data_IF_617191881315
#
_entry.id   IF_617191881315
#
_cell.length_a   1.000
_cell.length_b   1.000
_cell.length_c   1.000
_cell.angle_alpha   90.00
_cell.angle_beta   90.00
_cell.angle_gamma   90.00
#
_symmetry.space_group_name_H-M   'P 1'
#
loop_
_entity.id
_entity.type
_entity.pdbx_description
1 polymer ?
#
# COMPACT_ATOMS: atom_id res chain seq x y z
N UNK A 1 -19.51 -1.36 3.42
CA UNK A 1 -18.84 -0.80 2.65
C UNK A 1 -18.64 -1.12 0.66
N UNK A 2 -19.15 0.39 0.02
CA UNK A 2 -19.31 -0.22 -1.53
C UNK A 2 -18.22 1.13 -2.14
N UNK A 3 -17.02 1.22 -1.85
CA UNK A 3 -15.90 2.15 -2.75
C UNK A 3 -15.66 1.87 -3.19
N UNK A 4 -15.42 2.33 -4.66
CA UNK A 4 -15.01 2.26 -5.98
C UNK A 4 -13.84 2.76 -6.05
N UNK A 5 -12.51 2.83 -6.44
CA UNK A 5 -10.70 3.09 -6.34
C UNK A 5 -10.39 1.68 -7.35
N UNK A 6 -9.25 2.97 -7.66
CA UNK A 6 -7.98 2.27 -8.39
C UNK A 6 -6.98 2.13 -7.19
N UNK A 7 -6.13 1.39 -7.72
CA UNK A 7 -4.66 1.20 -7.00
C UNK A 7 -3.72 2.44 -6.65
N UNK A 8 -3.77 3.48 -7.59
CA UNK A 8 -3.40 4.28 -8.01
C UNK A 8 -3.77 5.84 -6.99
N UNK A 9 -5.02 5.33 -7.05
CA UNK A 9 -5.73 6.34 -6.15
C UNK A 9 -5.87 5.73 -4.69
N UNK A 10 -5.85 4.92 -4.27
CA UNK A 10 -5.62 4.60 -3.19
C UNK A 10 -4.35 4.70 -2.59
N UNK A 11 -3.61 4.34 -3.34
CA UNK A 11 -1.87 4.42 -2.66
C UNK A 11 -2.06 6.16 -2.46
N UNK A 12 -2.30 7.06 -3.16
CA UNK A 12 -2.44 8.39 -3.23
C UNK A 12 -2.80 9.23 -1.98
N UNK A 13 -4.10 8.25 -1.87
CA UNK A 13 -4.99 8.82 -0.56
C UNK A 13 -4.09 8.31 0.86
N UNK A 14 -3.94 6.95 0.57
CA UNK A 14 -2.66 6.92 1.81
C UNK A 14 -1.33 7.38 2.17
N UNK A 15 -0.56 8.03 0.67
CA UNK A 15 0.34 8.76 0.99
C UNK A 15 0.23 10.11 0.98
N UNK A 16 -1.15 11.22 1.37
CA UNK A 16 -1.33 11.61 2.14
C UNK A 16 -1.12 12.01 3.57
N UNK A 17 -1.69 10.18 3.94
CA UNK A 17 -1.78 9.96 5.45
C UNK A 17 0.03 9.59 6.03
N UNK A 18 0.55 9.39 5.41
CA UNK A 18 2.42 8.97 5.12
C UNK A 18 2.99 9.86 5.34
N UNK A 19 2.69 10.83 4.45
CA UNK A 19 3.15 12.44 4.88
C UNK A 19 2.74 13.62 5.11
N UNK A 20 2.40 13.32 6.83
CA UNK A 20 2.18 14.53 7.66
C UNK A 20 0.68 15.21 6.81
N UNK A 21 -0.16 14.26 6.46
CA UNK A 21 -1.67 15.02 6.09
C UNK A 21 -1.28 15.85 4.57
N UNK A 22 -0.32 15.53 4.15
CA UNK A 22 0.32 16.26 2.78
C UNK A 22 0.58 15.62 1.62
N UNK A 23 0.24 15.97 0.21
CA UNK A 23 0.23 15.25 -0.77
C UNK A 23 0.43 16.43 -2.44
N UNK A 24 0.91 16.28 -3.14
CA UNK A 24 1.16 17.52 -4.05
C UNK A 24 0.85 18.59 -3.70
N UNK A 25 1.35 19.32 -2.96
CA UNK A 25 1.44 20.92 -2.14
C UNK A 25 0.12 21.03 -1.95
N UNK A 26 -0.48 19.88 -1.49
CA UNK A 26 -1.56 20.57 -1.03
C UNK A 26 -2.21 19.52 0.61
N UNK A 27 -2.55 20.13 1.77
CA UNK A 27 -2.71 19.46 2.76
C UNK A 27 -4.52 19.00 2.53
N UNK A 28 -4.61 18.13 3.49
CA UNK A 28 -6.01 17.55 3.69
C UNK A 28 -5.89 17.18 5.31
N UNK A 29 -4.87 17.11 5.70
CA UNK A 29 -5.21 16.64 7.40
C UNK A 29 -4.09 17.69 7.92
N UNK A 30 -4.31 18.08 9.06
CA UNK A 30 -3.33 18.63 9.95
C UNK A 30 -2.06 17.42 10.61
N UNK A 31 -0.75 18.16 10.39
CA UNK A 31 0.13 17.06 10.94
C UNK A 31 -0.73 16.33 12.22
N UNK A 32 -0.72 16.92 13.06
CA UNK A 32 -1.16 16.36 14.32
C UNK A 32 -2.14 15.27 13.99
N UNK A 33 -3.21 15.54 13.13
CA UNK A 33 -4.10 14.34 13.16
C UNK A 33 -3.52 13.08 12.72
N UNK A 34 -3.12 13.55 11.01
CA UNK A 34 -2.15 12.49 10.05
C UNK A 34 -1.45 11.44 11.34
N UNK A 35 -0.41 12.15 12.10
CA UNK A 35 0.64 11.06 13.23
C UNK A 35 -0.46 10.77 14.33
N UNK A 36 -1.40 11.35 14.62
CA UNK A 36 -2.51 10.56 15.64
C UNK A 36 -2.79 9.41 14.57
N UNK A 37 -3.24 9.16 13.63
CA UNK A 37 -3.43 8.31 12.86
C UNK A 37 -2.66 6.72 13.25
N UNK A 38 -1.67 6.80 13.16
CA UNK A 38 -0.77 5.31 13.45
C UNK A 38 -1.42 4.72 15.06
N UNK A 39 -2.14 5.93 15.82
CA UNK A 39 -2.57 5.16 17.25
C UNK A 39 -1.50 4.91 17.95
N UNK A 40 -2.13 4.44 18.98
CA UNK A 40 -1.38 3.39 20.04
C UNK A 40 -2.22 1.62 19.90
N UNK A 41 -1.51 0.87 19.74
CA UNK A 41 -2.03 -0.14 20.01
C UNK A 41 -2.56 -0.64 21.76
N UNK A 42 -3.43 -0.16 21.91
CA UNK A 42 -3.87 -0.61 23.36
C UNK A 42 -4.83 -2.15 23.37
N UNK A 43 -4.91 -3.09 22.16
CA UNK A 43 -5.78 -4.16 22.17
C UNK A 43 -4.94 -5.57 22.75
N UNK A 44 -4.80 -5.82 23.59
CA UNK A 44 -4.02 -6.84 24.15
C UNK A 44 -4.73 -8.30 23.38
N UNK A 45 -5.94 -8.23 23.40
CA UNK A 45 -7.12 -9.76 23.14
C UNK A 45 -7.18 -9.41 21.61
N UNK A 46 -7.44 -11.01 21.01
CA UNK A 46 -7.74 -10.98 19.90
C UNK A 46 -9.22 -10.34 19.40
N UNK A 47 -9.45 -10.25 18.53
CA UNK A 47 -10.88 -9.67 18.28
C UNK A 47 -11.84 -10.47 17.53
N UNK A 48 -13.37 -10.57 18.19
CA UNK A 48 -14.26 -11.63 18.57
C UNK A 48 -14.31 -12.03 17.23
N UNK A 49 -14.63 -11.49 16.26
CA UNK A 49 -14.83 -12.15 15.12
C UNK A 49 -13.51 -12.74 14.02
N UNK A 50 -12.02 -11.99 14.25
CA UNK A 50 -11.03 -12.31 13.21
C UNK A 50 -10.43 -13.54 14.41
N UNK A 51 -10.22 -13.80 15.50
CA UNK A 51 -9.66 -14.11 16.59
C UNK A 51 -8.44 -14.11 16.78
N UNK A 52 -7.61 -12.84 16.16
CA UNK A 52 -6.30 -12.57 16.06
C UNK A 52 -6.21 -11.25 16.47
N UNK A 53 -5.32 -10.79 17.44
CA UNK A 53 -4.81 -8.75 17.75
C UNK A 53 -5.07 -8.53 16.67
N UNK A 54 -6.51 -7.57 16.16
CA UNK A 54 -6.31 -6.42 15.62
C UNK A 54 -6.54 -4.95 15.88
N UNK A 55 -5.10 -4.39 16.21
CA UNK A 55 -5.05 -3.27 16.79
C UNK A 55 -5.73 -1.99 16.02
N UNK A 56 -6.79 -1.78 16.43
CA UNK A 56 -7.94 -1.07 15.38
C UNK A 56 -7.33 0.80 16.42
N UNK A 57 -7.42 1.51 15.37
CA UNK A 57 -7.22 2.82 15.90
C UNK A 57 -8.04 3.91 14.68
N UNK A 58 -9.23 4.78 15.36
CA UNK A 58 -9.71 5.64 14.11
C UNK A 58 -10.51 5.22 12.86
N UNK A 59 -10.42 3.64 13.15
CA UNK A 59 -11.64 3.19 11.36
C UNK A 59 -9.80 2.38 10.70
N UNK A 60 -8.50 2.63 11.08
CA UNK A 60 -7.54 2.12 10.95
C UNK A 60 -6.68 1.01 11.78
N UNK A 61 -6.61 -0.60 11.09
CA UNK A 61 -5.63 -1.44 12.01
C UNK A 61 -4.04 -1.34 11.61
N UNK A 62 -3.45 -1.66 12.29
CA UNK A 62 -1.88 -2.04 12.25
C UNK A 62 -2.05 -3.91 11.66
N UNK A 63 -0.81 -4.18 11.78
CA UNK A 63 -0.33 -5.48 11.26
C UNK A 63 -0.82 -6.74 12.77
N UNK A 64 -1.40 -7.56 12.20
CA UNK A 64 -1.81 -8.46 13.23
C UNK A 64 -0.56 -9.28 13.69
N UNK A 65 0.12 -9.48 13.23
CA UNK A 65 1.42 -9.82 13.12
C UNK A 65 2.58 -9.35 13.55
N UNK A 66 3.33 -8.59 14.54
CA UNK A 66 4.42 -7.52 15.22
C UNK A 66 5.53 -7.66 14.14
N UNK A 67 5.80 -7.11 12.90
CA UNK A 67 6.65 -6.40 12.73
C UNK A 67 6.69 -6.89 10.79
N UNK A 68 5.56 -7.63 10.86
CA UNK A 68 5.23 -7.43 9.33
C UNK A 68 5.22 -7.42 8.39
N UNK A 69 4.10 -5.48 8.88
CA UNK A 69 3.98 -4.51 7.83
C UNK A 69 4.42 -3.26 8.88
N UNK A 70 5.29 -2.29 8.70
CA UNK A 70 4.97 -0.92 9.58
C UNK A 70 3.58 0.00 9.10
N UNK A 71 3.25 0.67 9.74
CA UNK A 71 2.21 1.60 9.73
C UNK A 71 0.99 0.88 10.00
N UNK A 72 0.20 1.51 9.35
CA UNK A 72 -1.48 1.71 9.21
C UNK A 72 -2.04 1.68 7.92
N UNK A 73 -3.14 0.93 8.28
CA UNK A 73 -4.26 0.86 6.78
C UNK A 73 -5.69 0.26 6.86
N UNK A 74 -6.13 -0.09 6.41
CA UNK A 74 -7.02 -1.52 5.95
C UNK A 74 -7.08 -2.16 4.72
N UNK A 75 -7.22 -3.70 5.49
CA UNK A 75 -7.39 -4.97 4.43
C UNK A 75 -8.47 -4.83 4.01
N UNK A 76 -9.50 -4.72 3.21
CA UNK A 76 -10.73 -5.09 2.65
C UNK A 76 -11.17 -6.61 2.05
N UNK A 77 -12.37 -7.00 2.40
CA UNK A 77 -12.34 -8.35 1.94
C UNK A 77 -12.13 -8.70 0.39
N UNK A 78 -11.75 -9.22 0.02
CA UNK A 78 -10.83 -9.93 -1.02
C UNK A 78 -9.94 -10.17 -1.13
N UNK A 79 -8.99 -9.25 -0.07
CA UNK A 79 -7.23 -8.96 -0.60
C UNK A 79 -6.84 -7.51 -0.60
N UNK A 80 -8.01 -6.63 -1.41
CA UNK A 80 -7.90 -5.68 -1.27
C UNK A 80 -7.05 -4.61 -0.24
N UNK A 81 -5.81 -4.01 -0.42
CA UNK A 81 -5.24 -3.52 0.63
C UNK A 81 -4.81 -1.73 -0.09
N UNK A 82 -5.21 -1.08 1.50
CA UNK A 82 -4.45 0.10 1.56
C UNK A 82 -3.39 0.66 2.88
N UNK A 83 -1.95 1.40 2.47
CA UNK A 83 -1.71 1.11 3.57
C UNK A 83 -0.71 2.31 3.76
N UNK A 84 -0.11 2.85 4.65
CA UNK A 84 0.40 4.13 4.78
C UNK A 84 1.55 3.52 5.83
N UNK A 85 2.70 3.58 5.61
CA UNK A 85 4.44 3.94 6.66
C UNK A 85 4.72 5.35 6.95
N UNK A 86 4.08 5.79 7.49
CA UNK A 86 4.93 7.03 8.14
C UNK A 86 6.19 7.57 8.18
N UNK A 87 6.95 6.14 9.00
CA UNK A 87 8.35 6.22 8.99
C UNK A 87 8.83 6.21 8.41
N UNK A 88 8.37 5.84 7.13
CA UNK A 88 9.57 5.68 5.59
C UNK A 88 8.79 6.55 4.86
N UNK A 89 7.59 7.42 5.04
CA UNK A 89 6.94 8.41 4.58
C UNK A 89 6.38 7.56 2.80
N UNK A 90 6.24 6.26 3.04
CA UNK A 90 5.74 5.19 2.07
C UNK A 90 3.87 4.71 2.19
N UNK A 91 4.04 4.15 1.27
CA UNK A 91 2.21 4.00 0.84
C UNK A 91 1.92 3.14 -0.24
N UNK A 92 0.70 2.26 -0.06
CA UNK A 92 0.54 1.38 -1.01
C UNK A 92 -0.98 1.43 -1.48
N UNK A 93 -1.45 0.93 -2.36
CA UNK A 93 -2.23 0.76 -2.75
C UNK A 93 -2.47 -0.49 -4.25
N UNK A 94 -3.28 -1.68 -3.06
CA UNK A 94 -3.12 -3.20 -4.02
C UNK A 94 -4.27 -3.50 -4.29
N UNK A 95 -5.11 -3.29 -5.68
CA UNK A 95 -6.92 -3.27 -5.62
C UNK A 95 -6.87 -4.48 -7.02
N UNK A 96 -7.10 -5.40 -6.93
CA UNK A 96 -8.27 -6.36 -7.89
C UNK A 96 -9.20 -6.65 -7.48
N UNK A 97 -9.80 -7.31 -9.08
CA UNK A 97 -10.99 -7.92 -9.17
C UNK A 97 -11.05 -9.30 -9.22
N UNK A 98 -10.64 -9.87 -8.77
CA UNK A 98 -10.55 -11.57 -7.93
C UNK A 98 -10.76 -11.67 -6.47
N UNK A 99 -11.94 -12.35 -6.28
CA UNK A 99 -12.29 -12.70 -5.09
C UNK A 99 -11.56 -13.90 -4.78
N UNK A 100 -10.40 -14.70 -3.87
CA UNK A 100 -9.48 -15.33 -4.18
C UNK A 100 -9.76 -16.58 -3.33
N UNK A 101 -10.83 -16.03 -2.10
CA UNK A 101 -11.46 -17.21 -1.48
C UNK A 101 -12.37 -16.81 -0.53
N UNK A 102 -13.06 -17.30 0.65
CA UNK A 102 -14.19 -17.35 1.06
C UNK A 102 -13.32 -16.48 3.00
N UNK A 103 -13.47 -15.15 2.98
CA UNK A 103 -13.16 -14.64 3.99
C UNK A 103 -12.21 -14.61 4.84
N UNK A 104 -11.40 -15.47 5.28
CA UNK A 104 -10.57 -15.72 5.92
C UNK A 104 -9.06 -16.05 5.55
N UNK A 105 -8.79 -16.67 4.43
CA UNK A 105 -7.59 -16.43 3.86
C UNK A 105 -7.06 -15.43 2.85
N UNK A 106 -7.94 -14.27 2.54
CA UNK A 106 -7.83 -13.15 1.90
C UNK A 106 -7.02 -11.82 3.17
N UNK A 107 -7.21 -12.28 3.97
CA UNK A 107 -6.54 -11.36 5.22
C UNK A 107 -4.99 -11.81 5.35
N UNK A 108 -4.73 -13.63 5.10
CA UNK A 108 -3.46 -14.25 4.49
C UNK A 108 -2.44 -13.86 3.83
N UNK A 109 -3.30 -12.94 2.34
CA UNK A 109 -2.70 -12.32 1.06
C UNK A 109 -2.04 -11.24 1.76
N UNK A 110 -2.71 -10.46 2.81
CA UNK A 110 -1.99 -9.26 3.23
C UNK A 110 -0.13 -9.97 3.40
N UNK A 111 0.03 -11.34 4.31
CA UNK A 111 1.20 -11.85 4.49
C UNK A 111 1.71 -11.73 3.17
N UNK A 112 0.98 -12.23 2.30
CA UNK A 112 1.59 -12.64 0.88
C UNK A 112 2.67 -11.16 0.51
N UNK A 113 1.80 -10.27 0.91
CA UNK A 113 2.19 -8.83 -0.35
C UNK A 113 3.39 -8.33 0.80
N UNK A 114 3.25 -7.91 2.24
CA UNK A 114 4.05 -7.90 2.80
C UNK A 114 5.88 -7.59 2.56
N UNK A 115 5.99 -8.85 1.90
CA UNK A 115 7.65 -8.87 1.47
C UNK A 115 7.84 -7.96 0.28
N UNK A 116 6.93 -8.54 -0.77
CA UNK A 116 7.19 -7.46 -2.08
C UNK A 116 7.17 -6.00 -1.74
N UNK A 117 6.04 -5.97 -1.25
CA UNK A 117 5.80 -4.41 -0.85
C UNK A 117 6.85 -3.59 0.15
N UNK A 118 7.82 -4.60 0.84
CA UNK A 118 8.79 -3.81 1.58
C UNK A 118 10.19 -3.35 0.63
N UNK A 119 10.35 -4.87 -0.03
CA UNK A 119 11.42 -4.84 -1.06
C UNK A 119 11.16 -3.81 -2.46
N UNK A 120 10.07 -3.39 -2.54
CA UNK A 120 9.66 -2.60 -3.35
C UNK A 120 9.93 -0.89 -2.96
N UNK A 121 9.73 -0.78 -1.89
CA UNK A 121 9.99 0.68 -1.18
C UNK A 121 11.96 0.56 -0.83
N UNK A 122 12.13 -0.28 -0.70
CA UNK A 122 13.86 -0.62 -0.33
C UNK A 122 14.31 -0.43 -2.38
N UNK A 123 13.81 -0.77 -3.04
CA UNK A 123 14.34 -0.42 -4.51
C UNK A 123 14.17 0.56 -4.85
N UNK A 124 13.15 1.59 -4.63
CA UNK A 124 12.62 2.61 -5.27
C UNK A 124 13.82 3.69 -4.38
N UNK A 125 13.67 3.71 -2.94
CA UNK A 125 14.87 4.21 -2.18
C UNK A 125 16.39 4.10 -2.79
N UNK A 126 16.85 3.16 -3.34
CA UNK A 126 18.26 2.79 -3.98
C UNK A 126 18.16 3.13 -5.12
N UNK A 127 17.13 3.15 -6.07
CA UNK A 127 17.23 2.83 -7.73
C UNK A 127 16.70 4.05 -7.96
N UNK A 128 15.64 4.61 -7.33
CA UNK A 128 14.64 6.02 -7.49
C UNK A 128 13.27 5.50 -8.10
N UNK A 129 12.72 5.79 -7.60
CA UNK A 129 10.75 5.09 -8.50
C UNK A 129 10.91 4.79 -9.77
N UNK A 130 9.94 4.06 -10.20
CA UNK A 130 9.29 3.69 -11.42
C UNK A 130 8.25 4.49 -11.27
N UNK A 131 7.77 5.70 -12.28
CA UNK A 131 6.69 6.36 -12.43
C UNK A 131 5.87 5.69 -13.18
N UNK A 132 4.59 5.19 -12.38
CA UNK A 132 3.42 5.00 -12.78
C UNK A 132 3.12 5.28 -14.45
N UNK A 133 2.52 5.01 -15.24
CA UNK A 133 2.21 5.72 -16.36
C UNK A 133 0.84 6.40 -16.08
N UNK A 134 0.79 7.44 -16.83
CA UNK A 134 -0.46 8.23 -16.88
C UNK A 134 -1.91 7.67 -16.94
N UNK A 135 -3.13 7.82 -15.77
CA UNK A 135 -3.98 7.28 -16.56
C UNK A 135 -4.70 6.87 -18.02
N UNK A 136 -4.86 6.17 -18.62
CA UNK A 136 -5.29 5.93 -19.94
C UNK A 136 -4.04 6.23 -21.33
N UNK A 137 -2.69 5.88 -20.32
CA UNK A 137 -1.69 5.52 -21.02
C UNK A 137 -1.95 4.85 -22.06
N UNK A 138 -1.29 4.83 -23.71
CA UNK A 138 -0.88 3.91 -24.20
C UNK A 138 0.48 2.92 -24.10
N UNK A 139 0.03 1.56 -24.26
CA UNK A 139 1.18 0.10 -24.06
C UNK A 139 2.29 0.87 -24.18
N UNK A 140 2.56 1.77 -25.53
CA UNK A 140 3.97 1.82 -26.53
C UNK A 140 4.79 3.06 -24.99
N UNK A 141 4.04 3.88 -24.64
CA UNK A 141 4.30 4.91 -23.81
C UNK A 141 5.18 4.42 -22.54
N UNK A 142 4.81 3.53 -21.76
CA UNK A 142 5.09 2.78 -20.61
C UNK A 142 7.22 1.68 -20.84
N UNK A 143 7.45 2.15 -22.33
CA UNK A 143 8.49 1.35 -22.37
C UNK A 143 9.59 2.47 -22.84
N UNK A 144 9.35 4.16 -22.66
CA UNK A 144 9.95 4.80 -23.79
C UNK A 144 11.90 5.25 -22.33
N UNK A 145 11.53 4.81 -21.48
CA UNK A 145 12.39 5.14 -20.30
C UNK A 145 13.66 3.89 -19.97
N UNK A 146 13.24 2.69 -20.33
CA UNK A 146 14.18 1.78 -20.11
C UNK A 146 15.29 1.94 -21.35
N UNK A 147 16.59 1.85 -20.70
CA UNK A 147 17.91 2.05 -21.67
C UNK A 147 18.08 1.38 -22.67
N UNK A 148 17.85 1.46 -23.86
CA UNK A 148 17.68 0.03 -24.60
C UNK A 148 19.30 -0.29 -24.73
N UNK A 149 19.76 -1.37 -24.57
CA UNK A 149 20.57 -2.13 -24.03
C UNK A 149 20.59 -2.44 -26.09
N UNK A 150 21.89 -2.39 -26.34
CA UNK A 150 22.10 -2.24 -27.88
C UNK A 150 22.10 -3.87 -27.90
N UNK A 151 20.88 -4.62 -28.69
CA UNK A 151 20.90 -5.64 -29.02
C UNK A 151 21.98 -5.36 -30.44
N UNK A 152 23.00 -6.28 -30.38
CA UNK A 152 23.78 -6.35 -31.47
C UNK A 152 23.41 -7.93 -31.93
N UNK A 153 23.32 -7.84 -33.37
CA UNK A 153 22.36 -8.91 -34.05
C UNK A 153 23.20 -10.31 -34.19
N UNK A 154 22.79 -11.24 -34.09
CA UNK A 154 23.33 -12.11 -34.81
C UNK A 154 21.96 -13.15 -35.08
N UNK A 155 22.15 -12.65 -36.40
CA UNK A 155 21.52 -13.98 -37.14
C UNK A 155 21.55 -15.40 -37.52
N UNK A 156 20.75 -16.10 -37.47
CA UNK A 156 20.81 -17.77 -37.95
C UNK A 156 19.13 -18.05 -37.58
#
# INVERSE_FOLDING_TARGET
ANGVVTGRGLAKMYAALANDGRIDGKQYLSEELARGLTGQSRVKWPDANMMVPMPFHLGYHESPIPGLLSGFGHVGLGGTLGWADPATGSAFGFVHNRLLTPLLFDMGSFAGLAGPLRNAVEAARHHGPLEAPRLGAGYTETLGTLPRGSVSGRSV
#
